data_IF_552338250491
#
_entry.id   IF_552338250491
#
_cell.length_a   1.000
_cell.length_b   1.000
_cell.length_c   1.000
_cell.angle_alpha   90.00
_cell.angle_beta   90.00
_cell.angle_gamma   90.00
#
_symmetry.space_group_name_H-M   'P 1'
#
loop_
_entity.id
_entity.type
_entity.pdbx_description
1 polymer ?
#
# COMPACT_ATOMS: atom_id res chain seq x y z
N UNK A 1 11.48 -8.44 -6.02
CA UNK A 1 11.54 -6.51 -5.85
C UNK A 1 10.15 -6.21 -5.18
N UNK A 2 10.17 -5.64 -4.51
CA UNK A 2 8.80 -4.64 -3.73
C UNK A 2 7.57 -5.10 -4.43
N UNK A 3 7.67 -4.31 -5.70
CA UNK A 3 6.33 -4.56 -6.55
C UNK A 3 5.43 -5.75 -7.21
N UNK A 4 6.58 -7.28 -6.74
CA UNK A 4 5.86 -8.51 -6.75
C UNK A 4 4.83 -8.66 -5.47
N UNK A 5 5.19 -7.73 -4.63
CA UNK A 5 4.31 -8.03 -3.10
C UNK A 5 3.29 -7.32 -3.00
N UNK A 6 2.70 -6.33 -4.48
CA UNK A 6 1.97 -5.69 -4.42
C UNK A 6 1.34 -6.78 -5.89
N UNK A 7 1.57 -7.11 -6.90
CA UNK A 7 0.88 -8.15 -7.77
C UNK A 7 -0.85 -8.09 -6.87
N UNK A 8 -1.67 -8.22 -7.58
CA UNK A 8 -3.12 -8.58 -7.03
C UNK A 8 -3.20 -10.10 -6.84
N UNK A 9 -2.21 -11.28 -7.46
CA UNK A 9 -2.29 -12.42 -6.96
C UNK A 9 -1.64 -12.72 -5.68
N UNK A 10 -0.56 -11.63 -4.92
CA UNK A 10 -0.30 -11.73 -3.91
C UNK A 10 -0.53 -11.17 -2.94
N UNK A 11 -1.85 -10.31 -3.04
CA UNK A 11 -2.73 -9.57 -2.28
C UNK A 11 -3.66 -10.64 -1.91
N UNK A 12 -4.53 -11.24 -3.26
CA UNK A 12 -5.46 -11.96 -2.73
C UNK A 12 -4.81 -13.32 -2.11
N UNK A 13 -3.50 -13.84 -2.20
CA UNK A 13 -3.47 -15.45 -1.22
C UNK A 13 -3.29 -14.50 0.12
N UNK A 14 -2.80 -13.44 0.39
CA UNK A 14 -2.46 -13.07 1.51
C UNK A 14 -3.98 -12.72 2.08
N UNK A 15 -4.74 -12.15 1.76
CA UNK A 15 -6.23 -12.00 2.47
C UNK A 15 -7.24 -13.29 2.41
N UNK A 16 -6.76 -14.18 1.75
CA UNK A 16 -7.55 -15.26 1.60
C UNK A 16 -6.92 -16.01 2.95
N UNK A 17 -5.98 -16.28 2.93
CA UNK A 17 -5.29 -17.06 3.93
C UNK A 17 -5.72 -16.29 5.34
N UNK A 18 -6.21 -14.69 5.63
CA UNK A 18 -6.50 -14.72 6.16
C UNK A 18 -8.34 -14.35 6.79
N UNK A 19 -8.68 -14.46 5.63
CA UNK A 19 -10.29 -14.89 5.27
C UNK A 19 -10.55 -16.16 6.46
N UNK A 20 -10.13 -17.41 5.99
CA UNK A 20 -9.99 -18.87 6.29
C UNK A 20 -9.68 -18.96 7.71
N UNK A 21 -9.02 -17.91 8.66
CA UNK A 21 -8.84 -17.77 10.03
C UNK A 21 -9.92 -17.52 10.65
N UNK A 22 -10.89 -16.93 9.82
CA UNK A 22 -12.09 -16.23 10.63
C UNK A 22 -13.34 -17.24 10.26
N UNK A 23 -12.98 -18.30 10.06
CA UNK A 23 -13.77 -19.46 9.92
C UNK A 23 -15.13 -19.22 9.28
N UNK A 24 -15.09 -18.47 8.06
CA UNK A 24 -16.49 -18.47 7.28
C UNK A 24 -17.68 -17.49 7.37
N UNK A 25 -16.85 -15.98 8.73
CA UNK A 25 -17.14 -15.20 8.83
C UNK A 25 -17.54 -13.81 8.17
N UNK A 26 -16.37 -14.05 6.92
CA UNK A 26 -15.98 -12.76 6.38
C UNK A 26 -15.94 -13.66 4.87
N UNK A 27 -16.40 -15.03 4.42
CA UNK A 27 -16.50 -15.73 3.24
C UNK A 27 -17.11 -14.90 2.04
N UNK A 28 -18.54 -14.23 2.50
CA UNK A 28 -19.20 -13.26 1.32
C UNK A 28 -18.49 -12.49 1.20
N UNK A 29 -18.04 -11.21 2.14
CA UNK A 29 -17.29 -10.46 2.05
C UNK A 29 -16.39 -10.14 0.95
N UNK A 30 -15.07 -11.09 1.19
CA UNK A 30 -13.90 -11.71 0.51
C UNK A 30 -14.77 -12.23 -0.73
N UNK A 31 -15.81 -12.85 -1.37
CA UNK A 31 -16.57 -13.22 -2.88
C UNK A 31 -17.20 -12.01 -3.45
N UNK A 32 -18.15 -11.35 -2.55
CA UNK A 32 -18.92 -10.68 -3.04
C UNK A 32 -18.09 -9.14 -3.12
N UNK A 33 -17.02 -8.14 -2.15
CA UNK A 33 -16.84 -7.69 -2.40
C UNK A 33 -15.64 -6.96 -2.59
N UNK A 34 -14.60 -8.09 -1.84
CA UNK A 34 -13.05 -7.96 -1.99
C UNK A 34 -12.27 -8.19 -3.56
N UNK A 35 -12.33 -9.64 -3.80
CA UNK A 35 -12.07 -10.12 -5.24
C UNK A 35 -12.89 -8.89 -6.45
N UNK A 36 -14.00 -8.73 -5.94
CA UNK A 36 -14.34 -7.88 -7.51
C UNK A 36 -13.80 -6.23 -7.22
N UNK A 37 -13.50 -5.91 -6.09
CA UNK A 37 -13.09 -4.55 -6.05
C UNK A 37 -11.31 -4.73 -5.98
N UNK A 38 -10.71 -5.96 -6.06
CA UNK A 38 -9.32 -6.25 -6.30
C UNK A 38 -8.84 -6.23 -7.99
N UNK A 39 -10.65 -6.64 -8.78
CA UNK A 39 -9.85 -7.04 -9.77
C UNK A 39 -9.62 -5.47 -10.67
N UNK A 40 -10.51 -4.84 -10.19
CA UNK A 40 -11.00 -3.00 -10.94
C UNK A 40 -9.95 -2.09 -10.91
N UNK A 41 -9.32 -2.31 -9.47
CA UNK A 41 -8.55 -1.00 -8.63
C UNK A 41 -6.96 -1.15 -9.43
N UNK A 42 -6.72 -0.23 -9.58
CA UNK A 42 -4.89 -0.02 -10.32
C UNK A 42 -3.82 -0.28 -8.58
N UNK A 43 -2.85 -0.86 -8.60
CA UNK A 43 -1.97 -0.61 -7.66
C UNK A 43 -0.61 -0.10 -8.04
N UNK A 44 -0.11 0.92 -7.82
CA UNK A 44 0.85 0.95 -7.78
C UNK A 44 1.70 1.64 -6.67
N UNK A 45 3.29 1.12 -7.40
CA UNK A 45 4.34 1.88 -6.01
C UNK A 45 4.43 3.21 -6.83
N UNK A 46 4.79 3.68 -5.64
CA UNK A 46 5.53 4.88 -5.53
C UNK A 46 6.97 5.28 -4.71
N UNK A 47 7.75 6.04 -5.69
CA UNK A 47 8.89 6.28 -4.83
C UNK A 47 8.33 7.32 -3.76
N UNK A 48 9.53 7.13 -2.31
CA UNK A 48 9.23 8.18 -1.51
C UNK A 48 9.52 10.23 -1.83
N UNK A 49 10.23 10.08 -3.16
CA UNK A 49 10.30 11.22 -3.67
C UNK A 49 8.97 11.77 -4.18
N UNK A 50 8.27 11.04 -4.88
CA UNK A 50 7.07 10.79 -5.58
C UNK A 50 6.13 11.47 -4.23
N UNK A 51 6.20 11.03 -3.36
CA UNK A 51 4.81 11.35 -2.34
C UNK A 51 5.29 12.64 -2.09
N UNK A 52 6.74 13.25 -1.61
CA UNK A 52 6.72 14.34 -0.73
C UNK A 52 6.86 15.11 -2.24
N UNK A 53 6.58 14.86 -3.38
CA UNK A 53 5.96 15.91 -4.26
C UNK A 53 4.65 16.38 -4.27
N UNK A 54 3.81 15.30 -4.21
CA UNK A 54 2.77 15.30 -3.79
C UNK A 54 1.99 16.26 -2.46
N UNK A 55 2.41 16.03 -1.29
CA UNK A 55 2.25 16.55 -0.33
C UNK A 55 2.71 17.90 -0.02
N UNK A 56 3.90 18.50 -0.92
CA UNK A 56 4.54 19.85 -0.61
C UNK A 56 3.30 20.88 -1.57
N UNK A 57 2.26 20.13 -2.51
CA UNK A 57 1.80 20.90 -3.38
C UNK A 57 0.17 21.35 -2.89
N UNK A 58 0.12 20.33 -1.83
CA UNK A 58 -1.02 20.52 -0.78
C UNK A 58 -0.80 21.50 0.92
N UNK A 59 0.28 20.82 0.90
CA UNK A 59 0.99 21.57 2.68
C UNK A 59 2.41 21.18 2.46
N UNK A 60 2.92 22.53 2.30
CA UNK A 60 4.81 22.61 2.17
C UNK A 60 5.19 22.30 3.65
N UNK A 61 4.53 22.83 5.11
CA UNK A 61 4.84 23.03 6.03
C UNK A 61 5.39 21.35 6.80
N UNK A 62 4.27 20.58 6.06
CA UNK A 62 3.85 18.99 6.15
C UNK A 62 5.62 18.33 5.58
N UNK A 63 5.83 18.93 4.32
CA UNK A 63 6.56 18.46 3.18
C UNK A 63 8.00 18.74 3.59
N UNK A 64 7.92 20.28 4.60
CA UNK A 64 9.41 19.91 4.99
C UNK A 64 9.95 19.41 5.59
N UNK A 65 8.96 19.32 6.91
CA UNK A 65 9.35 17.85 8.44
C UNK A 65 9.42 16.64 7.91
N UNK A 66 8.50 16.44 6.88
CA UNK A 66 9.01 14.82 5.97
C UNK A 66 10.17 14.68 5.47
N UNK A 67 10.74 15.29 4.57
CA UNK A 67 11.77 15.65 3.85
C UNK A 67 13.06 15.76 4.79
N UNK A 68 12.94 16.26 5.88
CA UNK A 68 13.68 16.21 6.96
C UNK A 68 13.77 15.05 7.14
N UNK A 69 13.13 14.24 7.90
CA UNK A 69 12.85 12.68 8.13
C UNK A 69 13.38 12.05 7.21
N UNK A 70 12.92 12.00 5.95
CA UNK A 70 13.65 11.15 5.26
C UNK A 70 14.58 11.71 4.64
N UNK A 71 15.37 12.29 4.41
CA UNK A 71 17.09 12.69 4.64
C UNK A 71 17.90 11.72 6.24
N UNK A 72 17.23 11.52 7.31
CA UNK A 72 17.58 11.05 7.76
C UNK A 72 17.54 9.45 7.86
N UNK A 73 16.34 9.05 7.16
CA UNK A 73 16.42 7.60 6.59
C UNK A 73 17.28 7.51 5.81
N UNK A 74 17.70 7.97 5.06
CA UNK A 74 19.00 7.81 3.95
C UNK A 74 19.88 7.61 4.47
N UNK A 75 20.63 8.47 5.28
CA UNK A 75 21.42 8.62 6.39
C UNK A 75 21.69 7.14 6.81
N UNK A 76 20.85 6.72 7.45
CA UNK A 76 21.32 5.03 8.21
C UNK A 76 20.89 3.78 7.25
N UNK A 77 19.80 4.09 6.28
CA UNK A 77 19.22 2.81 5.53
C UNK A 77 20.20 2.68 4.25
N UNK A 78 21.16 3.48 3.64
CA UNK A 78 22.11 3.08 2.51
C UNK A 78 23.00 1.72 2.54
#
# INVERSE_FOLDING_TARGET
TFSRLLDKQSIKDKVEKRVFSYKGERDEWFKDWFIPTLEVIDIRSISWEAVLDIVRNKDSKTDDTLREYYSHCLTFNS
#
